data_IF_822769760981
#
_entry.id   IF_822769760981
#
_cell.length_a   1.000
_cell.length_b   1.000
_cell.length_c   1.000
_cell.angle_alpha   90.00
_cell.angle_beta   90.00
_cell.angle_gamma   90.00
#
_symmetry.space_group_name_H-M   'P 1'
#
loop_
_entity.id
_entity.type
_entity.pdbx_description
1 polymer ?
#
# COMPACT_ATOMS: atom_id res chain seq x y z
N UNK A 1 2.09 -10.57 -6.08
CA UNK A 1 1.58 -9.44 -6.63
C UNK A 1 1.89 -8.03 -6.37
N UNK A 2 2.70 -7.22 -7.32
CA UNK A 2 3.23 -5.98 -7.66
C UNK A 2 1.83 -5.10 -7.62
N UNK A 3 1.60 -3.78 -6.60
CA UNK A 3 0.59 -2.57 -7.19
C UNK A 3 1.28 -1.78 -7.64
N UNK A 4 1.97 -0.08 -7.82
CA UNK A 4 2.20 0.60 -8.17
C UNK A 4 0.97 1.59 -7.86
N UNK A 5 1.38 2.62 -6.67
CA UNK A 5 0.36 3.69 -6.07
C UNK A 5 1.25 5.11 -6.96
N UNK A 6 0.79 5.97 -7.84
CA UNK A 6 1.23 7.10 -8.53
C UNK A 6 1.52 6.67 -9.35
N UNK A 7 0.77 6.29 -10.99
CA UNK A 7 1.70 6.26 -12.22
C UNK A 7 2.45 7.12 -12.52
N UNK A 8 3.71 6.76 -13.08
CA UNK A 8 4.14 8.21 -13.79
C UNK A 8 3.48 8.98 -14.81
N UNK A 9 3.73 10.62 -15.14
CA UNK A 9 3.06 11.03 -15.84
C UNK A 9 2.95 10.87 -17.07
N UNK A 10 2.10 10.12 -17.47
CA UNK A 10 2.00 9.35 -18.89
C UNK A 10 2.78 10.68 -20.23
N UNK A 11 2.36 11.90 -19.95
CA UNK A 11 2.95 12.97 -21.01
C UNK A 11 4.77 12.47 -20.84
N UNK A 12 5.95 11.98 -19.91
CA UNK A 12 6.94 11.93 -19.84
C UNK A 12 7.38 10.70 -20.90
N UNK A 13 6.75 9.82 -20.92
CA UNK A 13 6.90 8.33 -21.43
C UNK A 13 5.97 7.83 -23.08
N UNK A 14 5.76 8.22 -24.18
CA UNK A 14 5.00 8.08 -25.01
C UNK A 14 5.91 6.97 -25.74
N UNK A 15 5.73 5.40 -25.21
CA UNK A 15 5.96 4.28 -25.96
C UNK A 15 4.62 3.95 -26.50
N UNK A 16 5.38 3.54 -27.90
CA UNK A 16 4.05 3.02 -29.32
C UNK A 16 3.00 2.14 -29.03
N UNK A 17 1.60 1.81 -28.24
CA UNK A 17 1.14 0.92 -27.91
C UNK A 17 0.67 0.26 -28.90
N UNK A 18 0.50 -0.63 -29.41
CA UNK A 18 0.00 -2.00 -30.22
C UNK A 18 -1.55 -1.93 -30.43
N UNK A 19 -2.30 -1.71 -31.48
CA UNK A 19 -3.60 -1.89 -32.07
C UNK A 19 -4.45 -2.71 -31.45
N UNK A 20 -4.82 -2.55 -30.77
CA UNK A 20 -5.99 -3.05 -29.32
C UNK A 20 -7.47 -3.41 -30.81
N UNK A 21 -7.45 -4.93 -30.67
CA UNK A 21 -9.29 -4.81 -31.35
C UNK A 21 -10.37 -3.89 -30.85
N UNK A 22 -11.38 -3.46 -31.74
CA UNK A 22 -12.35 -2.11 -30.96
C UNK A 22 -12.71 -3.48 -30.18
N UNK A 23 -13.32 -2.77 -29.23
CA UNK A 23 -13.85 -3.71 -27.92
C UNK A 23 -15.54 -3.90 -28.38
N UNK A 24 -16.48 -5.66 -28.23
CA UNK A 24 -17.63 -5.27 -28.57
C UNK A 24 -18.41 -4.40 -28.44
N UNK A 25 -19.08 -4.29 -29.22
CA UNK A 25 -20.49 -3.31 -28.77
C UNK A 25 -21.84 -3.83 -28.20
N UNK A 26 -22.20 -3.25 -26.90
CA UNK A 26 -22.83 -3.92 -26.19
C UNK A 26 -24.45 -3.43 -26.20
N UNK A 27 -25.27 -4.37 -26.44
CA UNK A 27 -26.66 -3.98 -26.41
C UNK A 27 -27.14 -2.83 -25.82
N UNK A 28 -27.89 -1.77 -26.12
CA UNK A 28 -28.45 -0.48 -25.25
C UNK A 28 -29.82 0.01 -25.36
N UNK A 29 -30.39 -0.96 -25.79
CA UNK A 29 -32.10 -0.46 -26.79
C UNK A 29 -32.91 -1.02 -25.48
N UNK A 30 -32.57 -1.56 -24.38
CA UNK A 30 -33.38 -1.49 -22.97
C UNK A 30 -33.04 -0.69 -21.90
N UNK A 31 -34.20 -0.68 -20.40
CA UNK A 31 -33.82 0.12 -19.90
C UNK A 31 -32.89 -0.79 -18.92
N UNK A 32 -32.81 -2.66 -19.05
CA UNK A 32 -32.26 -3.18 -18.39
C UNK A 32 -30.85 -3.41 -19.05
N UNK A 33 -30.57 -3.13 -20.18
CA UNK A 33 -29.73 -3.00 -21.13
C UNK A 33 -28.74 -1.37 -20.54
N UNK A 34 -29.53 -0.44 -20.21
CA UNK A 34 -29.00 0.83 -19.93
C UNK A 34 -28.43 0.66 -18.36
N UNK A 35 -29.18 -0.56 -17.66
CA UNK A 35 -28.91 -0.76 -16.18
C UNK A 35 -27.41 -1.12 -16.26
N UNK A 36 -27.58 -2.33 -16.74
CA UNK A 36 -26.85 -3.38 -16.61
C UNK A 36 -24.94 -2.25 -17.47
N UNK A 37 -25.03 -2.07 -18.37
CA UNK A 37 -23.79 -0.55 -18.61
C UNK A 37 -23.76 0.32 -17.99
N UNK A 38 -24.62 0.35 -17.17
CA UNK A 38 -24.30 1.61 -15.80
C UNK A 38 -23.61 0.78 -14.82
N UNK A 39 -24.00 -0.19 -14.88
CA UNK A 39 -23.65 -1.27 -13.53
C UNK A 39 -21.96 -1.29 -13.95
N UNK A 40 -21.76 -2.02 -15.13
CA UNK A 40 -20.96 -2.78 -15.69
C UNK A 40 -19.53 -1.66 -15.66
N UNK A 41 -20.41 -0.07 -16.09
CA UNK A 41 -18.97 1.02 -16.16
C UNK A 41 -18.83 1.53 -14.90
N UNK A 42 -20.21 1.27 -14.07
CA UNK A 42 -19.58 1.53 -12.60
C UNK A 42 -18.88 0.88 -11.97
N UNK A 43 -18.28 -0.07 -12.32
CA UNK A 43 -17.05 -0.99 -12.09
C UNK A 43 -16.14 -0.71 -12.70
N UNK A 44 -16.14 0.64 -11.82
CA UNK A 44 -14.31 1.79 -11.91
C UNK A 44 -13.31 0.47 -11.85
N UNK A 45 -12.23 0.46 -12.63
CA UNK A 45 -11.25 -0.33 -12.57
C UNK A 45 -10.82 -0.13 -10.97
N UNK A 46 -10.33 -1.08 -10.66
CA UNK A 46 -9.53 -0.68 -9.22
C UNK A 46 -8.22 0.13 -8.99
N UNK A 47 -7.83 0.02 -10.13
CA UNK A 47 -6.17 0.58 -10.76
C UNK A 47 -6.81 2.59 -10.91
N UNK A 48 -8.37 2.21 -11.55
CA UNK A 48 -8.39 4.04 -11.52
C UNK A 48 -9.00 4.17 -10.73
N UNK A 49 -10.03 3.73 -10.05
CA UNK A 49 -10.26 4.66 -8.63
C UNK A 49 -8.80 4.81 -7.32
N UNK A 50 -8.36 4.27 -7.44
CA UNK A 50 -7.13 4.21 -6.92
C UNK A 50 -6.15 5.33 -7.43
N UNK A 51 -5.49 5.36 -8.95
CA UNK A 51 -5.45 6.35 -9.88
C UNK A 51 -5.75 8.18 -9.33
N UNK A 52 -7.57 7.88 -9.29
CA UNK A 52 -7.96 9.17 -9.22
C UNK A 52 -8.23 9.48 -7.74
N UNK A 53 -7.63 9.10 -6.90
CA UNK A 53 -7.60 9.04 -4.99
C UNK A 53 -5.72 9.59 -5.41
N UNK A 54 -4.83 8.82 -5.75
CA UNK A 54 -3.80 8.97 -5.24
C UNK A 54 -3.29 10.05 -6.53
N UNK A 55 -3.29 10.09 -7.67
CA UNK A 55 -2.77 11.25 -8.59
C UNK A 55 -1.61 10.54 -9.67
N UNK A 56 -1.12 11.26 -10.16
CA UNK A 56 0.23 11.01 -10.67
C UNK A 56 1.63 11.55 -10.25
N UNK A 57 2.68 10.68 -9.83
CA UNK A 57 3.65 10.93 -9.51
C UNK A 57 4.36 11.65 -10.66
N UNK A 58 5.27 12.57 -10.38
CA UNK A 58 6.00 13.51 -11.71
C UNK A 58 7.70 13.09 -11.83
N UNK A 59 8.09 12.22 -10.83
CA UNK A 59 9.75 12.13 -10.77
C UNK A 59 9.70 10.48 -11.07
N UNK A 60 10.14 10.20 -11.92
CA UNK A 60 10.80 8.75 -11.96
C UNK A 60 12.35 8.65 -11.53
N UNK A 61 12.38 7.52 -10.39
CA UNK A 61 14.22 7.27 -10.22
C UNK A 61 14.39 5.66 -10.01
N UNK A 62 15.24 5.50 -9.74
CA UNK A 62 15.95 4.02 -9.14
C UNK A 62 14.94 3.91 -8.47
N UNK A 63 14.49 2.66 -7.67
CA UNK A 63 13.99 2.35 -6.69
C UNK A 63 14.60 1.99 -5.24
N UNK A 64 14.07 2.87 -3.97
CA UNK A 64 14.92 2.15 -3.03
C UNK A 64 14.18 1.35 -2.46
N UNK A 65 14.28 0.27 -2.06
CA UNK A 65 14.00 -1.20 -1.56
C UNK A 65 13.67 -1.10 0.04
N UNK A 66 12.76 -0.84 0.59
CA UNK A 66 11.98 -1.05 1.98
C UNK A 66 11.62 -2.44 2.37
N UNK A 67 11.48 -3.00 3.74
CA UNK A 67 10.86 -4.26 4.02
C UNK A 67 10.09 -3.82 5.27
N UNK A 68 8.83 -4.33 5.49
CA UNK A 68 8.08 -3.91 6.23
C UNK A 68 7.35 -4.66 6.88
N UNK A 69 7.44 -4.83 8.34
CA UNK A 69 6.68 -6.31 9.49
C UNK A 69 5.99 -5.66 10.38
N UNK A 70 5.45 -6.45 11.25
CA UNK A 70 4.00 -6.09 12.52
C UNK A 70 4.47 -7.19 13.12
N UNK A 71 4.50 -7.38 14.28
CA UNK A 71 4.70 -8.44 15.11
C UNK A 71 3.20 -8.12 16.44
N UNK A 72 2.64 -9.21 17.09
CA UNK A 72 2.03 -9.14 18.20
C UNK A 72 2.63 -10.19 19.34
N UNK A 73 2.87 -9.88 20.45
CA UNK A 73 2.90 -10.59 21.42
C UNK A 73 1.79 -10.95 22.51
N UNK A 74 0.92 -12.06 21.98
CA UNK A 74 -0.25 -12.17 22.80
C UNK A 74 -1.64 -11.51 22.27
N UNK A 75 -1.56 -11.18 20.69
CA UNK A 75 -2.30 -10.99 19.71
C UNK A 75 -4.04 -11.40 19.81
N UNK A 76 -4.28 -10.49 20.10
CA UNK A 76 -6.27 -10.27 20.82
C UNK A 76 -6.23 -10.59 22.19
N UNK A 77 -5.22 -10.73 23.22
CA UNK A 77 -5.55 -10.75 24.69
C UNK A 77 -5.02 -9.21 25.20
N UNK A 78 -5.54 -9.11 26.52
CA UNK A 78 -5.68 -7.67 27.05
C UNK A 78 -4.06 -7.02 27.07
N UNK A 79 -3.41 -8.18 27.27
CA UNK A 79 -2.06 -7.83 27.55
C UNK A 79 -0.67 -7.64 26.46
N UNK A 80 -1.68 -7.93 25.40
CA UNK A 80 -1.24 -7.60 23.76
C UNK A 80 -0.09 -6.83 23.47
N UNK A 81 0.93 -6.67 23.62
CA UNK A 81 2.35 -5.90 22.57
C UNK A 81 2.87 -6.04 21.46
N UNK A 82 2.37 -5.23 20.74
CA UNK A 82 2.99 -4.88 19.04
C UNK A 82 4.03 -4.21 18.96
N UNK A 83 4.83 -4.77 17.94
CA UNK A 83 5.61 -3.96 17.39
C UNK A 83 5.90 -4.07 16.29
N UNK A 84 6.85 -3.03 15.48
CA UNK A 84 6.37 -2.62 13.91
C UNK A 84 8.14 -2.47 13.48
N UNK A 85 9.06 -3.18 12.42
CA UNK A 85 9.83 -3.55 12.14
C UNK A 85 9.69 -2.61 10.23
N UNK A 86 10.84 -2.05 10.33
CA UNK A 86 11.41 -2.00 9.22
C UNK A 86 12.47 -1.45 8.69
N UNK A 87 12.86 -2.24 7.72
CA UNK A 87 14.24 -2.18 6.92
C UNK A 87 14.94 -1.97 5.98
N UNK A 88 15.92 -1.10 5.57
CA UNK A 88 15.85 -0.84 4.23
C UNK A 88 17.69 -1.04 3.83
N UNK A 89 18.14 -1.99 4.48
CA UNK A 89 19.31 -2.54 4.20
C UNK A 89 20.36 -2.85 5.55
N UNK A 90 21.29 -3.88 5.16
CA UNK A 90 22.41 -4.05 6.28
C UNK A 90 23.52 -2.88 7.04
N UNK A 91 22.99 -2.30 8.07
CA UNK A 91 23.81 -1.48 9.12
C UNK A 91 23.20 -0.07 8.56
N UNK A 92 22.00 0.07 7.96
CA UNK A 92 20.89 1.01 7.60
C UNK A 92 20.84 1.87 8.44
N UNK A 93 20.96 3.42 9.04
CA UNK A 93 20.55 4.05 9.86
C UNK A 93 19.05 4.26 9.96
N UNK A 94 17.94 4.20 9.03
CA UNK A 94 16.83 4.29 9.03
C UNK A 94 15.95 3.23 9.67
N UNK A 95 16.83 1.87 9.69
CA UNK A 95 16.54 0.73 10.32
C UNK A 95 15.73 0.96 11.54
N UNK A 96 14.54 0.45 11.65
CA UNK A 96 13.56 0.79 12.76
C UNK A 96 13.02 -0.40 13.70
N UNK A 97 13.25 -0.34 15.15
CA UNK A 97 12.08 -1.22 15.81
C UNK A 97 11.48 -0.48 16.70
N UNK A 98 9.67 -0.36 16.12
CA UNK A 98 9.62 0.38 17.24
C UNK A 98 8.27 0.31 17.71
N UNK A 99 8.00 0.33 18.86
CA UNK A 99 6.52 -0.21 19.68
C UNK A 99 5.18 0.57 18.93
N UNK A 100 4.02 -0.24 18.47
CA UNK A 100 3.05 0.71 17.88
C UNK A 100 2.00 1.28 18.78
N UNK A 101 1.93 2.43 17.98
CA UNK A 101 1.56 3.58 19.10
C UNK A 101 -0.57 3.08 19.25
N UNK A 102 -0.59 3.49 20.55
CA UNK A 102 -2.44 3.21 20.12
C UNK A 102 -2.92 2.49 21.05
N UNK A 103 -3.92 2.24 21.24
CA UNK A 103 -4.57 1.36 21.96
C UNK A 103 -4.44 -0.34 21.86
N UNK A 104 -5.13 -0.42 20.40
CA UNK A 104 -4.82 -1.63 19.98
C UNK A 104 -3.49 -2.24 19.23
N UNK A 105 -3.20 -2.76 20.47
CA UNK A 105 -2.20 -3.55 20.15
C UNK A 105 -2.25 -4.98 19.44
N UNK A 106 -2.26 -4.99 18.30
CA UNK A 106 -2.89 -6.01 17.26
C UNK A 106 -1.69 -6.28 16.30
N UNK A 107 -1.45 -7.57 15.44
CA UNK A 107 -0.80 -7.50 14.34
C UNK A 107 -0.90 -7.08 12.94
N UNK A 108 -2.16 -6.51 12.79
CA UNK A 108 -2.61 -5.59 11.69
C UNK A 108 -1.92 -4.08 12.04
N UNK A 109 -2.64 -3.87 12.86
CA UNK A 109 -1.85 -2.40 13.69
C UNK A 109 -0.61 -1.95 13.61
N UNK A 110 0.29 -2.98 14.13
CA UNK A 110 1.77 -3.14 13.51
C UNK A 110 2.30 -2.97 12.56
N UNK A 111 1.73 -3.59 11.20
CA UNK A 111 1.98 -4.14 9.84
C UNK A 111 1.80 -2.96 9.30
N UNK A 112 0.60 -2.02 9.45
CA UNK A 112 0.16 -0.51 8.92
C UNK A 112 0.95 0.23 9.46
N UNK A 113 1.35 -0.01 10.67
CA UNK A 113 2.19 1.38 11.32
C UNK A 113 4.09 1.13 11.02
N UNK A 114 3.99 -0.14 10.57
CA UNK A 114 5.33 -0.32 9.76
C UNK A 114 5.45 0.70 8.65
N UNK A 115 4.36 0.07 7.90
CA UNK A 115 4.10 1.16 6.21
C UNK A 115 4.49 2.45 6.79
N UNK A 116 3.83 2.90 7.52
CA UNK A 116 3.80 3.96 7.31
C UNK A 116 4.73 5.11 8.47
N UNK A 117 6.04 4.30 9.01
CA UNK A 117 7.30 4.52 9.32
C UNK A 117 8.59 4.41 8.22
N UNK A 118 7.91 3.53 7.23
CA UNK A 118 8.88 3.33 6.02
C UNK A 118 8.52 4.54 4.64
N UNK A 119 6.94 5.34 4.83
CA UNK A 119 6.66 6.30 4.40
C UNK A 119 6.74 7.27 4.59
N UNK A 120 7.26 7.39 5.87
CA UNK A 120 7.96 8.91 6.30
C UNK A 120 9.28 9.06 6.29
N UNK A 121 9.98 7.88 6.26
CA UNK A 121 11.51 8.17 6.32
C UNK A 121 11.57 7.85 5.15
N UNK A 122 11.09 7.85 3.78
CA UNK A 122 11.13 7.72 2.70
C UNK A 122 11.67 9.05 1.99
N UNK A 123 12.51 9.19 0.87
CA UNK A 123 12.55 10.68 0.60
C UNK A 123 11.77 10.59 -0.49
N UNK A 124 11.21 11.91 -0.72
CA UNK A 124 9.78 11.97 -0.99
C UNK A 124 9.96 11.99 -2.91
N UNK A 125 11.29 12.18 -3.18
CA UNK A 125 11.58 12.15 -5.03
C UNK A 125 12.23 11.02 -5.32
N UNK A 126 12.07 10.22 -4.06
CA UNK A 126 12.31 8.75 -4.32
C UNK A 126 11.85 8.05 -5.14
N UNK A 127 11.67 6.83 -6.05
CA UNK A 127 10.91 5.92 -5.90
C UNK A 127 10.85 4.91 -5.36
N UNK A 128 9.60 4.51 -4.24
CA UNK A 128 9.93 3.59 -3.22
C UNK A 128 9.31 2.19 -3.69
N UNK A 129 9.79 1.52 -3.38
CA UNK A 129 9.40 -0.52 -3.26
C UNK A 129 9.40 -1.14 -1.97
N UNK A 130 8.56 -0.83 -1.40
CA UNK A 130 8.20 -1.67 -0.52
C UNK A 130 7.36 -2.83 0.01
N UNK A 131 8.16 -3.72 0.40
CA UNK A 131 7.96 -5.54 0.29
C UNK A 131 7.49 -5.56 2.19
N UNK A 132 6.12 -6.41 2.20
CA UNK A 132 5.61 -7.05 3.35
C UNK A 132 4.98 -8.12 2.57
N UNK A 133 4.80 -9.40 4.22
CA UNK A 133 4.02 -10.41 3.69
C UNK A 133 2.73 -10.45 4.48
N UNK A 134 2.21 -8.90 4.81
CA UNK A 134 1.01 -8.88 5.52
C UNK A 134 -0.09 -8.27 4.03
N UNK A 135 -1.09 -9.18 3.62
CA UNK A 135 -1.49 -9.32 2.79
C UNK A 135 -2.63 -8.24 2.94
N UNK A 136 -2.92 -7.68 4.58
CA UNK A 136 -3.89 -6.90 5.03
C UNK A 136 -3.18 -5.33 4.80
N UNK A 137 -2.13 -5.16 5.47
CA UNK A 137 -1.01 -4.02 5.36
C UNK A 137 -0.88 -3.20 3.87
N UNK A 138 -0.88 -4.42 2.99
CA UNK A 138 -1.07 -3.61 1.57
C UNK A 138 -2.15 -3.89 0.89
N UNK A 139 -3.14 -4.53 1.08
CA UNK A 139 -4.51 -3.91 0.67
C UNK A 139 -5.22 -2.74 1.45
N UNK A 140 -4.92 -2.39 2.73
CA UNK A 140 -5.41 -1.46 3.50
C UNK A 140 -4.63 -0.11 3.25
N UNK A 141 -3.69 -0.50 2.75
CA UNK A 141 -2.57 1.36 2.16
C UNK A 141 -3.02 1.24 0.64
N UNK A 142 -3.67 0.18 0.13
CA UNK A 142 -3.74 0.44 -1.11
C UNK A 142 -5.48 0.31 -1.77
N UNK A 143 -6.34 -1.01 -1.88
CA UNK A 143 -7.34 -0.58 -2.80
C UNK A 143 -8.58 -0.77 -2.00
N UNK A 144 -8.34 -0.51 -0.83
CA UNK A 144 -9.43 -0.40 0.59
C UNK A 144 -9.12 1.17 0.71
N UNK A 145 -8.46 1.89 0.45
CA UNK A 145 -8.19 3.34 0.41
C UNK A 145 -9.22 4.05 0.09
N UNK A 146 -9.39 4.48 -1.06
CA UNK A 146 -11.18 4.98 -1.78
C UNK A 146 -11.74 5.17 -1.01
N UNK A 147 -12.37 3.57 -0.49
CA UNK A 147 -13.65 3.31 0.02
C UNK A 147 -13.78 3.94 1.43
N UNK A 148 -12.33 3.56 2.13
CA UNK A 148 -12.00 3.82 3.93
C UNK A 148 -12.00 5.60 3.88
N UNK A 149 -11.50 6.12 2.72
CA UNK A 149 -12.15 7.79 2.44
C UNK A 149 -13.36 8.18 2.35
N UNK A 150 -14.24 7.54 1.34
CA UNK A 150 -15.74 7.80 1.68
C UNK A 150 -16.41 7.19 2.78
N UNK A 151 -15.89 6.36 3.60
CA UNK A 151 -16.34 6.36 4.91
C UNK A 151 -16.00 6.97 6.11
N UNK A 152 -15.14 8.18 5.78
CA UNK A 152 -14.66 8.97 6.11
C UNK A 152 -13.60 8.71 7.24
N UNK A 153 -13.11 7.66 7.14
CA UNK A 153 -11.62 6.53 7.68
C UNK A 153 -12.59 6.06 8.88
N UNK A 154 -13.74 5.94 9.10
CA UNK A 154 -14.64 5.25 10.35
C UNK A 154 -14.63 3.25 9.94
N UNK A 155 -13.00 3.02 9.56
CA UNK A 155 -12.95 1.44 9.48
C UNK A 155 -11.16 1.15 10.15
N UNK A 156 -11.58 -0.24 10.90
CA UNK A 156 -10.04 -0.94 11.46
C UNK A 156 -9.20 -0.06 10.93
N UNK A 157 -8.65 0.62 11.95
CA UNK A 157 -7.02 0.84 11.85
C UNK A 157 -7.52 2.70 10.76
N UNK A 158 -8.42 2.94 10.82
CA UNK A 158 -8.33 4.39 9.95
C UNK A 158 -7.86 4.98 9.94
N UNK A 159 -7.11 5.78 10.92
CA UNK A 159 -6.18 6.33 11.33
C UNK A 159 -5.14 6.09 10.88
N UNK A 160 -4.31 5.17 10.35
CA UNK A 160 -3.06 4.92 10.31
C UNK A 160 -3.54 4.79 8.49
N UNK A 161 -4.57 4.12 8.04
CA UNK A 161 -5.14 3.98 6.45
C UNK A 161 -4.82 5.89 6.09
N UNK A 162 -5.28 6.44 6.91
CA UNK A 162 -5.67 8.11 6.11
C UNK A 162 -4.18 8.66 6.31
N UNK A 163 -3.71 8.33 7.73
CA UNK A 163 -1.68 8.98 7.73
C UNK A 163 -1.45 8.12 6.20
N UNK A 164 -1.25 7.24 6.18
CA UNK A 164 -0.38 6.49 4.76
C UNK A 164 -1.15 7.17 3.76
N UNK A 165 -2.43 6.79 3.05
CA UNK A 165 -2.67 7.43 2.38
C UNK A 165 -2.36 9.22 1.79
N UNK A 166 -2.25 9.94 3.19
CA UNK A 166 -2.01 11.10 2.92
C UNK A 166 -0.19 11.38 2.80
N UNK A 167 0.20 10.12 3.30
CA UNK A 167 2.04 10.16 2.98
C UNK A 167 2.14 9.34 1.77
N UNK A 168 1.55 9.06 0.78
CA UNK A 168 1.10 8.52 -0.65
C UNK A 168 1.32 9.48 -1.52
N UNK A 169 -0.29 10.86 -1.17
CA UNK A 169 -0.46 11.76 -1.77
C UNK A 169 0.63 13.00 -1.72
N UNK A 170 1.33 12.96 -1.09
CA UNK A 170 2.66 13.64 -0.76
C UNK A 170 3.83 13.61 -1.92
N UNK A 171 3.96 13.03 -1.58
CA UNK A 171 5.16 12.74 -2.62
C UNK A 171 5.37 12.79 -4.07
N UNK A 172 6.20 13.14 -4.53
CA UNK A 172 6.37 13.58 -6.01
C UNK A 172 7.06 12.19 -6.90
N UNK A 173 7.49 11.12 -6.31
CA UNK A 173 7.98 9.71 -7.01
C UNK A 173 6.62 8.76 -6.37
N UNK A 174 6.89 7.34 -7.05
CA UNK A 174 5.94 6.40 -6.90
C UNK A 174 6.14 5.31 -6.05
N UNK A 175 5.48 5.00 -5.46
CA UNK A 175 5.71 3.97 -4.47
C UNK A 175 4.84 2.74 -5.04
N UNK A 176 5.56 1.70 -5.37
CA UNK A 176 5.20 0.12 -5.69
C UNK A 176 5.06 -0.74 -4.22
N UNK A 177 4.03 -1.27 -3.90
CA UNK A 177 3.70 -2.33 -3.31
C UNK A 177 4.20 -3.51 -3.34
N UNK A 178 5.04 -4.40 -3.32
CA UNK A 178 4.71 -6.33 -3.35
C UNK A 178 4.66 -6.76 -2.22
N UNK A 179 4.08 -7.91 -2.10
CA UNK A 179 3.86 -9.07 -1.52
C UNK A 179 4.76 -10.05 -1.56
N UNK A 180 5.39 -10.76 -0.16
CA UNK A 180 6.80 -11.42 -0.24
C UNK A 180 5.75 -12.49 0.75
N UNK A 181 6.19 -14.12 0.56
CA UNK A 181 5.95 -14.83 1.56
C UNK A 181 6.41 -14.97 2.81
N UNK A 182 6.02 -14.99 4.07
CA UNK A 182 6.65 -15.37 5.17
C UNK A 182 7.79 -16.44 4.99
N UNK A 183 8.82 -16.59 6.26
CA UNK A 183 9.22 -17.84 6.70
C UNK A 183 9.79 -18.52 5.70
N UNK A 184 10.21 -17.62 4.47
CA UNK A 184 11.27 -17.52 3.66
C UNK A 184 12.82 -17.70 4.22
N UNK A 185 13.23 -18.99 4.66
CA UNK A 185 14.36 -18.63 5.52
C UNK A 185 16.16 -17.61 4.84
N UNK A 186 16.32 -16.82 5.10
CA UNK A 186 17.01 -15.74 4.77
C UNK A 186 16.85 -14.62 3.73
N UNK A 187 15.59 -14.01 3.89
CA UNK A 187 15.23 -12.85 3.15
C UNK A 187 15.41 -11.59 3.78
N UNK A 188 15.13 -10.45 3.42
CA UNK A 188 15.57 -9.21 3.97
C UNK A 188 14.06 -8.82 4.56
N UNK A 189 12.65 -9.99 4.41
CA UNK A 189 11.84 -9.71 5.41
C UNK A 189 11.87 -10.38 6.38
N UNK A 190 12.75 -11.10 6.81
CA UNK A 190 13.50 -11.65 8.01
C UNK A 190 14.19 -10.86 9.16
N UNK A 191 14.81 -9.41 8.74
CA UNK A 191 15.00 -8.87 9.41
C UNK A 191 14.02 -7.76 9.94
N UNK A 192 12.68 -7.58 9.05
CA UNK A 192 12.16 -6.87 9.48
C UNK A 192 11.28 -7.24 10.12
N UNK A 193 11.27 -8.33 10.37
CA UNK A 193 10.46 -9.38 11.57
C UNK A 193 10.80 -9.47 12.73
N UNK A 194 12.10 -9.66 12.58
CA UNK A 194 13.48 -9.37 14.01
C UNK A 194 13.03 -8.16 14.04
N UNK A 195 13.23 -6.97 13.77
CA UNK A 195 13.10 -5.40 13.95
C UNK A 195 11.69 -5.50 14.74
N UNK A 196 10.62 -6.10 14.12
CA UNK A 196 9.20 -5.99 15.51
C UNK A 196 8.93 -6.68 16.21
N UNK A 197 9.34 -7.67 16.29
CA UNK A 197 9.45 -8.56 17.49
C UNK A 197 10.08 -7.57 18.42
N UNK A 198 11.45 -7.12 18.30
CA UNK A 198 12.22 -6.28 19.04
C UNK A 198 11.49 -5.09 19.47
N UNK A 199 10.50 -4.30 18.63
CA UNK A 199 9.60 -3.30 18.77
C UNK A 199 8.57 -3.63 19.77
N UNK A 200 8.11 -4.82 20.05
CA UNK A 200 7.07 -5.19 20.49
C UNK A 200 7.30 -6.16 22.43
#
# INVERSE_FOLDING_TARGET
MELVLAVANPVTNAHPHSKAAPPPVLPSETALDRLFIKALHSRADPDDALLRFFGYANVESHPVRVYTDGSCLGNGRSWAASGSGVFWGDSNPLNTAARTPGPGQTNNRAELYAVLIALRDAVVDKSLHLTSDSEYAITASTWNVPRAAQLSWDVPNGDLVAEIANRIQRRLAPVRFSYTKAHAQCTPNEKADALAKQGA
#
